data_IF_280241666999
#
_entry.id   IF_280241666999
#
_cell.length_a   1.000
_cell.length_b   1.000
_cell.length_c   1.000
_cell.angle_alpha   90.00
_cell.angle_beta   90.00
_cell.angle_gamma   90.00
#
_symmetry.space_group_name_H-M   'P 1'
#
loop_
_entity.id
_entity.type
_entity.pdbx_description
1 polymer ?
#
# COMPACT_ATOMS: atom_id res chain seq x y z
N UNK A 1 9.89 38.01 22.73
CA UNK A 1 9.99 38.82 21.60
C UNK A 1 10.93 38.31 20.45
N UNK A 2 10.41 37.11 19.53
CA UNK A 2 11.23 36.92 18.43
C UNK A 2 10.71 35.13 17.54
N UNK A 3 9.22 35.23 17.70
CA UNK A 3 9.08 34.22 16.81
C UNK A 3 8.74 34.43 15.34
N UNK A 4 9.13 35.35 15.14
CA UNK A 4 8.86 35.61 13.14
C UNK A 4 10.30 35.79 12.63
N UNK A 5 10.67 35.40 11.42
CA UNK A 5 11.67 34.86 10.57
C UNK A 5 11.63 36.94 10.18
N UNK A 6 12.47 37.45 10.23
CA UNK A 6 13.33 38.74 10.54
C UNK A 6 13.46 39.02 9.01
N UNK A 7 13.69 38.14 8.12
CA UNK A 7 14.00 38.28 6.49
C UNK A 7 13.23 36.71 5.83
N UNK A 8 12.67 37.27 4.61
CA UNK A 8 12.74 36.18 3.80
C UNK A 8 13.47 35.48 3.17
N UNK A 9 13.14 33.96 3.37
CA UNK A 9 14.68 32.68 3.03
C UNK A 9 15.01 32.99 1.25
N UNK A 10 16.19 33.14 0.86
CA UNK A 10 16.28 32.65 -0.55
C UNK A 10 15.98 31.81 -1.18
N UNK A 11 16.14 31.84 -2.44
CA UNK A 11 15.20 30.33 -2.64
C UNK A 11 16.08 29.42 -2.75
N UNK A 12 17.81 29.73 -2.43
CA UNK A 12 18.80 28.70 -2.54
C UNK A 12 18.55 27.71 -1.06
N UNK A 13 18.70 28.87 -0.08
CA UNK A 13 18.07 27.98 1.12
C UNK A 13 17.07 27.60 1.65
N UNK A 14 15.79 27.51 0.93
CA UNK A 14 14.68 27.10 0.95
C UNK A 14 15.15 26.10 0.12
N UNK A 15 15.94 25.86 -1.14
CA UNK A 15 15.96 24.87 -1.69
C UNK A 15 17.27 24.00 -1.34
N UNK A 16 18.30 24.17 -0.55
CA UNK A 16 18.85 23.37 0.10
C UNK A 16 18.17 22.60 1.58
N UNK A 17 17.54 23.39 2.01
CA UNK A 17 16.82 22.86 3.18
C UNK A 17 15.93 21.46 2.66
N UNK A 18 14.80 21.59 1.70
CA UNK A 18 14.09 20.69 0.82
C UNK A 18 15.49 19.18 0.14
N UNK A 19 16.81 19.76 -0.37
CA UNK A 19 17.36 18.46 -0.95
C UNK A 19 16.88 17.04 0.01
N UNK A 20 16.73 17.17 1.06
CA UNK A 20 16.78 16.39 1.72
C UNK A 20 15.47 15.19 2.20
N UNK A 21 14.37 16.43 1.43
CA UNK A 21 12.83 15.84 1.76
C UNK A 21 12.73 14.69 0.60
N UNK A 22 13.72 14.30 0.12
CA UNK A 22 12.90 13.16 -1.35
C UNK A 22 12.35 12.01 -0.82
N UNK A 23 10.95 11.69 -1.23
CA UNK A 23 10.27 10.30 -0.67
C UNK A 23 11.19 8.93 -1.63
N UNK A 24 11.09 7.98 -1.06
CA UNK A 24 11.93 6.74 -1.31
C UNK A 24 10.61 5.68 -1.52
N UNK A 25 11.15 5.07 -2.88
CA UNK A 25 10.12 4.09 -3.33
C UNK A 25 9.57 2.85 -2.25
N UNK A 26 8.40 2.29 -2.18
CA UNK A 26 7.92 1.37 -1.40
C UNK A 26 8.78 -0.08 -2.07
N UNK A 27 8.90 -0.70 -1.13
CA UNK A 27 8.93 -2.21 -1.58
C UNK A 27 7.95 -2.78 -1.36
N UNK A 28 7.46 -3.53 -2.53
CA UNK A 28 6.46 -4.53 -2.83
C UNK A 28 6.69 -5.32 -3.14
N UNK A 29 6.30 -6.63 -2.60
CA UNK A 29 6.41 -8.18 -3.04
C UNK A 29 5.08 -8.82 -3.79
N UNK A 30 4.81 -9.89 -4.40
CA UNK A 30 4.16 -10.58 -4.86
C UNK A 30 3.47 -11.47 -3.86
N UNK A 31 1.92 -11.58 -3.79
CA UNK A 31 1.59 -12.38 -3.19
C UNK A 31 1.70 -14.23 -3.40
N UNK A 32 2.10 -14.66 -2.85
CA UNK A 32 2.03 -16.22 -3.48
C UNK A 32 0.74 -16.88 -4.22
N UNK A 33 -0.39 -16.17 -2.81
CA UNK A 33 -1.78 -16.82 -3.61
C UNK A 33 -2.42 -16.20 -4.85
N UNK A 34 -2.65 -15.04 -4.91
CA UNK A 34 -3.38 -13.95 -5.78
C UNK A 34 -2.35 -12.86 -6.53
N UNK A 35 -1.38 -13.06 -6.48
CA UNK A 35 -0.27 -12.14 -7.42
C UNK A 35 -0.45 -10.77 -7.38
N UNK A 36 -0.89 -10.36 -6.24
CA UNK A 36 -1.25 -8.83 -6.01
C UNK A 36 -0.13 -8.38 -5.62
N UNK A 37 0.86 -7.38 -5.33
CA UNK A 37 1.57 -6.21 -4.94
C UNK A 37 1.36 -6.39 -3.27
N UNK A 38 2.18 -6.45 -2.68
CA UNK A 38 1.92 -6.66 -1.16
C UNK A 38 2.83 -5.75 -0.53
N UNK A 39 2.95 -5.20 0.68
CA UNK A 39 4.16 -4.73 1.48
C UNK A 39 4.71 -6.80 2.07
N UNK A 40 5.87 -6.26 2.51
CA UNK A 40 6.55 -7.17 3.06
C UNK A 40 6.02 -7.56 4.62
N UNK A 41 5.86 -8.48 5.33
CA UNK A 41 5.48 -8.44 6.61
C UNK A 41 4.26 -8.45 7.18
N UNK A 42 3.27 -8.42 5.93
CA UNK A 42 1.59 -7.50 5.65
C UNK A 42 0.88 -8.65 5.11
N UNK A 43 -0.18 -8.70 5.96
CA UNK A 43 -1.28 -9.84 5.48
C UNK A 43 -1.68 -9.29 4.29
N UNK A 44 -1.88 -10.45 3.11
CA UNK A 44 -2.68 -9.37 2.13
C UNK A 44 -4.19 -9.16 2.01
N UNK A 45 -4.77 -8.32 1.57
CA UNK A 45 -5.84 -7.19 1.67
C UNK A 45 -6.82 -8.20 0.55
N UNK A 46 -6.27 -8.81 -0.38
CA UNK A 46 -6.83 -9.03 -0.99
C UNK A 46 -7.55 -10.63 -0.63
N UNK A 47 -6.52 -11.76 -0.57
CA UNK A 47 -7.06 -12.79 -0.29
C UNK A 47 -6.74 -13.12 1.22
N UNK A 48 -6.38 -12.19 2.23
CA UNK A 48 -6.68 -12.70 3.73
C UNK A 48 -5.36 -13.48 3.99
N UNK A 49 -4.28 -13.80 3.42
CA UNK A 49 -3.04 -14.85 3.49
C UNK A 49 -1.79 -14.59 4.01
N UNK A 50 -1.18 -15.17 4.90
CA UNK A 50 -0.24 -14.58 4.95
C UNK A 50 0.48 -15.79 5.70
N UNK A 51 1.88 -16.51 5.11
CA UNK A 51 2.68 -17.22 4.98
C UNK A 51 1.83 -19.21 5.10
N UNK A 52 0.96 -18.69 4.22
CA UNK A 52 0.28 -20.15 4.24
C UNK A 52 -1.33 -20.45 4.77
N UNK A 53 -1.65 -19.59 5.80
CA UNK A 53 -2.56 -19.55 6.68
C UNK A 53 -3.48 -18.22 6.61
N UNK A 54 -4.70 -18.71 6.22
CA UNK A 54 -6.12 -17.72 6.21
C UNK A 54 -6.03 -17.10 7.67
N UNK A 55 -5.33 -15.33 7.96
CA UNK A 55 -5.52 -15.14 9.41
C UNK A 55 -7.11 -13.92 9.02
N UNK A 56 -6.85 -13.78 7.83
CA UNK A 56 -8.06 -12.58 8.06
C UNK A 56 -9.10 -12.97 6.94
N UNK A 57 -10.37 -13.46 7.35
CA UNK A 57 -11.72 -14.08 6.90
C UNK A 57 -11.93 -12.58 5.94
N UNK A 58 -11.65 -12.64 4.66
CA UNK A 58 -11.59 -10.77 3.71
C UNK A 58 -13.53 -11.48 3.50
N UNK A 59 -13.80 -12.54 3.30
CA UNK A 59 -15.20 -12.87 2.81
C UNK A 59 -16.85 -12.73 3.97
N UNK A 60 -16.24 -12.70 4.73
CA UNK A 60 -17.08 -12.91 6.00
C UNK A 60 -18.48 -11.86 5.88
N UNK A 61 -17.80 -10.11 5.39
CA UNK A 61 -18.45 -9.18 5.82
C UNK A 61 -19.54 -8.73 4.44
N UNK A 62 -18.97 -9.56 3.32
CA UNK A 62 -19.32 -9.23 2.04
C UNK A 62 -20.64 -9.53 1.54
N UNK A 63 -21.86 -8.76 1.12
CA UNK A 63 -22.77 -9.39 0.21
C UNK A 63 -22.71 -10.23 -0.94
N UNK A 64 -23.85 -10.98 -1.08
CA UNK A 64 -23.49 -12.26 -1.98
C UNK A 64 -23.42 -11.95 -3.39
N UNK A 65 -23.49 -10.49 -3.96
CA UNK A 65 -23.09 -9.98 -4.55
C UNK A 65 -21.64 -9.52 -5.15
N UNK A 66 -20.89 -9.27 -4.05
CA UNK A 66 -19.80 -8.94 -4.08
C UNK A 66 -18.88 -9.80 -4.23
N UNK A 67 -19.57 -11.15 -3.31
CA UNK A 67 -18.51 -12.46 -3.49
C UNK A 67 -18.34 -12.81 -4.57
N UNK A 68 -19.68 -13.10 -5.48
CA UNK A 68 -19.55 -13.40 -6.88
C UNK A 68 -18.61 -12.81 -7.72
N UNK A 69 -18.58 -11.58 -7.78
CA UNK A 69 -17.72 -10.51 -8.66
C UNK A 69 -15.77 -10.86 -7.78
N UNK A 70 -15.72 -11.01 -6.76
CA UNK A 70 -14.47 -11.26 -5.92
C UNK A 70 -13.93 -12.20 -6.87
N UNK A 71 -14.93 -13.69 -6.76
CA UNK A 71 -14.75 -14.85 -7.27
C UNK A 71 -14.00 -15.09 -8.87
N UNK A 72 -14.71 -14.56 -9.12
CA UNK A 72 -14.73 -14.54 -10.91
C UNK A 72 -13.24 -13.58 -11.02
N UNK A 73 -12.84 -12.64 -10.56
CA UNK A 73 -11.71 -11.93 -10.59
C UNK A 73 -10.69 -12.68 -10.20
N UNK A 74 -10.95 -13.40 -8.77
CA UNK A 74 -10.09 -14.62 -8.52
C UNK A 74 -9.42 -15.62 -9.89
N UNK A 75 -10.50 -16.15 -10.29
CA UNK A 75 -10.85 -17.66 -11.44
C UNK A 75 -9.79 -16.80 -12.35
N UNK A 76 -10.25 -15.45 -12.71
CA UNK A 76 -9.37 -14.94 -14.19
C UNK A 76 -8.30 -14.36 -13.82
N UNK A 77 -7.58 -13.87 -12.89
CA UNK A 77 -6.18 -14.02 -12.46
C UNK A 77 -5.54 -15.37 -12.23
N UNK A 78 -6.16 -16.43 -11.55
CA UNK A 78 -5.67 -18.03 -11.91
C UNK A 78 -5.36 -18.44 -13.21
N UNK A 79 -5.91 -18.39 -14.01
CA UNK A 79 -6.02 -18.49 -15.74
C UNK A 79 -4.94 -17.70 -16.03
N UNK A 80 -4.48 -16.66 -15.97
CA UNK A 80 -3.89 -16.18 -16.96
C UNK A 80 -2.39 -15.98 -15.95
#
# INVERSE_FOLDING_TARGET
MGGTPTRHHTKSRRNKGRSHFALHPLNLRECPKCHYRILPHQVCVNCGYYKGKEEVDVMKKLDKKERKEREKVIAETEKK
#
